data_IF_264590352721
#
_entry.id   IF_264590352721
#
_cell.length_a   1.000
_cell.length_b   1.000
_cell.length_c   1.000
_cell.angle_alpha   90.00
_cell.angle_beta   90.00
_cell.angle_gamma   90.00
#
_symmetry.space_group_name_H-M   'P 1'
#
loop_
_entity.id
_entity.type
_entity.pdbx_description
1 polymer ?
#
# COMPACT_ATOMS: atom_id res chain seq x y z
N UNK A 1 19.29 10.11 7.32
CA UNK A 1 19.43 9.61 6.21
C UNK A 1 18.24 10.07 5.25
N UNK A 2 18.31 10.50 4.15
CA UNK A 2 17.38 11.27 3.63
C UNK A 2 16.61 10.18 3.24
N UNK A 3 15.07 9.96 3.76
CA UNK A 3 14.36 9.27 2.85
C UNK A 3 14.18 9.56 1.94
N UNK A 4 14.03 9.11 1.31
CA UNK A 4 14.44 9.05 -0.33
C UNK A 4 12.83 8.56 -0.69
N UNK A 5 11.59 9.73 -0.64
CA UNK A 5 10.14 9.49 -0.98
C UNK A 5 10.61 9.19 -2.58
N UNK A 6 10.41 8.01 -2.55
CA UNK A 6 10.21 7.95 -4.42
C UNK A 6 9.79 8.67 -4.97
N UNK A 7 9.35 9.25 -6.07
CA UNK A 7 8.71 10.35 -6.57
C UNK A 7 8.11 9.48 -7.41
N UNK A 8 6.97 9.87 -7.70
CA UNK A 8 5.81 9.20 -8.33
C UNK A 8 5.79 8.78 -9.71
N UNK A 9 7.21 9.98 -10.30
CA UNK A 9 7.62 9.61 -11.83
C UNK A 9 8.53 8.21 -11.47
N UNK A 10 9.26 8.07 -10.39
CA UNK A 10 10.32 6.62 -10.36
C UNK A 10 9.37 5.16 -10.06
N UNK A 11 8.01 5.68 -9.28
CA UNK A 11 7.50 4.29 -8.97
C UNK A 11 6.11 4.01 -10.70
N UNK A 12 6.15 5.20 -11.12
CA UNK A 12 5.39 5.02 -12.75
C UNK A 12 6.61 4.11 -13.49
N UNK A 13 7.79 4.34 -13.67
CA UNK A 13 8.72 3.42 -14.42
C UNK A 13 8.78 2.29 -13.72
N UNK A 14 8.90 1.92 -12.23
CA UNK A 14 8.61 0.54 -12.09
C UNK A 14 7.85 0.27 -12.22
N UNK A 15 6.26 0.88 -12.27
CA UNK A 15 5.23 0.20 -12.56
C UNK A 15 5.15 -0.51 -14.47
N UNK A 16 6.21 0.50 -15.51
CA UNK A 16 6.40 0.02 -16.97
C UNK A 16 7.26 -1.18 -16.76
N UNK A 17 8.08 -1.04 -16.24
CA UNK A 17 9.18 -2.25 -16.22
C UNK A 17 8.61 -3.47 -15.28
N UNK A 18 7.69 -3.77 -14.77
CA UNK A 18 7.00 -4.87 -13.91
C UNK A 18 6.33 -5.40 -14.96
N UNK A 19 5.62 -4.36 -15.35
CA UNK A 19 4.42 -4.90 -16.51
C UNK A 19 4.87 -5.47 -17.41
N UNK A 20 5.99 -5.10 -18.17
CA UNK A 20 6.84 -5.39 -19.50
C UNK A 20 7.80 -6.83 -18.91
N UNK A 21 8.14 -6.96 -17.80
CA UNK A 21 8.74 -8.51 -17.72
C UNK A 21 7.14 -9.20 -17.30
N UNK A 22 6.44 -9.23 -17.15
CA UNK A 22 5.51 -9.71 -16.73
C UNK A 22 4.72 -10.17 -18.05
N UNK A 23 4.64 -9.37 -18.85
CA UNK A 23 3.85 -9.58 -20.36
C UNK A 23 2.51 -9.22 -19.91
N UNK A 24 2.64 -7.81 -19.39
CA UNK A 24 1.28 -7.43 -19.18
C UNK A 24 1.47 -5.83 -19.76
N UNK A 25 0.04 -6.17 -20.84
CA UNK A 25 -0.12 -4.41 -21.90
C UNK A 25 -0.68 -3.60 -20.50
N UNK A 26 -0.06 -2.36 -20.60
CA UNK A 26 0.16 -1.35 -19.78
C UNK A 26 -1.21 -0.59 -20.30
N UNK A 27 -2.24 -0.77 -20.03
CA UNK A 27 -3.49 0.16 -20.75
C UNK A 27 -3.82 1.74 -19.93
N UNK A 28 -3.92 2.81 -20.40
CA UNK A 28 -4.53 3.84 -19.94
C UNK A 28 -5.37 3.83 -18.53
N UNK A 29 -5.94 2.78 -18.23
CA UNK A 29 -6.73 2.74 -17.00
C UNK A 29 -5.88 1.93 -16.02
N UNK A 30 -4.95 1.13 -16.33
CA UNK A 30 -3.92 0.82 -15.21
C UNK A 30 -3.01 1.90 -14.62
N UNK A 31 -2.57 2.64 -15.55
CA UNK A 31 -1.30 3.42 -15.31
C UNK A 31 -2.20 4.74 -14.63
N UNK A 32 -3.69 5.36 -14.63
CA UNK A 32 -4.24 5.87 -14.04
C UNK A 32 -4.81 5.40 -12.68
N UNK A 33 -4.76 3.70 -12.13
CA UNK A 33 -5.18 3.40 -11.19
C UNK A 33 -3.80 3.56 -10.45
N UNK A 34 -3.06 2.85 -10.87
CA UNK A 34 -1.72 3.23 -10.44
C UNK A 34 -1.05 4.35 -10.00
N UNK A 35 -1.31 5.21 -10.43
CA UNK A 35 -1.21 6.43 -9.99
C UNK A 35 -2.00 7.38 -9.14
N UNK A 36 -3.28 7.08 -9.01
CA UNK A 36 -3.92 7.50 -8.24
C UNK A 36 -3.28 6.89 -6.58
N UNK A 37 -2.99 5.51 -6.40
CA UNK A 37 -2.40 5.19 -5.35
C UNK A 37 -1.25 5.52 -5.23
N UNK A 38 -0.10 5.74 -5.98
CA UNK A 38 1.05 6.24 -5.78
C UNK A 38 0.77 7.59 -5.16
N UNK A 39 0.06 8.49 -5.89
CA UNK A 39 -0.12 9.76 -5.32
C UNK A 39 -0.58 9.85 -3.74
N UNK A 40 -1.51 9.26 -3.47
CA UNK A 40 -1.81 9.16 -1.95
C UNK A 40 -1.39 9.08 -0.62
N UNK A 41 -1.50 10.14 -0.24
CA UNK A 41 -0.36 10.16 1.13
C UNK A 41 -0.96 9.73 2.44
N UNK A 42 -2.40 8.96 2.04
CA UNK A 42 -3.06 7.76 3.09
C UNK A 42 -2.78 6.24 2.61
N UNK A 43 -3.57 5.50 2.90
CA UNK A 43 -3.64 4.25 2.59
C UNK A 43 -4.76 3.98 1.72
N UNK A 44 -5.43 4.05 0.40
CA UNK A 44 -6.64 4.17 -0.03
C UNK A 44 -7.13 2.74 0.14
N UNK A 45 -8.39 2.81 0.21
CA UNK A 45 -9.26 1.60 -0.46
C UNK A 45 -9.77 1.66 -1.90
N UNK A 46 -10.03 0.79 -2.22
CA UNK A 46 -10.52 0.82 -3.33
C UNK A 46 -11.84 1.56 -4.26
N UNK A 47 -12.69 1.71 -3.28
CA UNK A 47 -13.57 3.12 -3.73
C UNK A 47 -12.89 4.47 -3.40
N UNK A 48 -12.09 4.95 -2.58
CA UNK A 48 -11.23 6.30 -2.76
C UNK A 48 -10.69 6.09 -3.86
N UNK A 49 -9.86 5.12 -4.35
CA UNK A 49 -8.95 4.76 -5.64
C UNK A 49 -10.23 4.96 -7.00
N UNK A 50 -11.26 4.40 -6.79
CA UNK A 50 -12.38 4.44 -7.72
C UNK A 50 -12.83 5.76 -8.46
N UNK A 51 -13.11 6.79 -6.69
CA UNK A 51 -13.54 8.15 -6.73
C UNK A 51 -12.66 9.19 -7.51
N UNK A 52 -11.63 8.79 -7.25
CA UNK A 52 -10.12 9.81 -8.31
C UNK A 52 -9.57 9.10 -9.76
N UNK A 53 -10.25 7.99 -9.90
CA UNK A 53 -10.26 7.61 -11.25
C UNK A 53 -10.90 7.86 -12.18
N UNK A 54 -12.29 7.66 -11.67
CA UNK A 54 -13.60 8.32 -12.30
C UNK A 54 -13.49 9.78 -12.62
N UNK A 55 -12.81 10.85 -12.05
CA UNK A 55 -12.78 12.54 -12.35
C UNK A 55 -11.89 12.08 -14.05
N UNK A 56 -10.81 11.42 -14.12
CA UNK A 56 -10.47 11.51 -15.18
C UNK A 56 -11.00 10.38 -16.28
N UNK A 57 -11.26 9.11 -15.80
CA UNK A 57 -12.12 8.16 -16.56
C UNK A 57 -13.05 7.62 -16.15
N UNK A 58 -14.51 8.47 -16.98
CA UNK A 58 -15.76 8.53 -16.21
C UNK A 58 -16.33 7.06 -16.37
N UNK A 59 -16.19 6.11 -17.50
CA UNK A 59 -16.63 5.12 -18.12
C UNK A 59 -15.92 3.92 -17.30
N UNK A 60 -14.78 4.09 -16.35
CA UNK A 60 -14.13 2.89 -15.20
C UNK A 60 -15.24 2.91 -14.39
N UNK A 61 -15.36 0.97 -14.37
CA UNK A 61 -15.86 0.67 -13.60
C UNK A 61 -15.20 0.29 -12.13
N UNK A 62 -15.49 -0.04 -11.28
CA UNK A 62 -15.12 -0.45 -9.90
C UNK A 62 -14.83 -1.89 -9.96
N UNK A 63 -15.56 -2.58 -10.51
CA UNK A 63 -14.35 -3.95 -10.66
C UNK A 63 -13.22 -4.39 -11.40
N UNK A 64 -13.02 -3.26 -12.64
CA UNK A 64 -11.73 -3.08 -13.24
C UNK A 64 -10.70 -2.46 -12.20
N UNK A 65 -11.35 -1.50 -11.27
CA UNK A 65 -10.14 -1.17 -10.51
C UNK A 65 -9.82 -2.13 -9.44
N UNK A 66 -10.87 -2.74 -8.71
CA UNK A 66 -10.62 -4.03 -7.70
C UNK A 66 -9.73 -5.10 -8.84
N UNK A 67 -9.82 -5.23 -10.18
CA UNK A 67 -8.79 -6.29 -10.95
C UNK A 67 -7.91 -5.59 -10.66
N UNK A 68 -7.47 -4.43 -11.15
CA UNK A 68 -6.18 -3.39 -11.47
C UNK A 68 -5.63 -3.58 -9.98
N UNK A 69 -6.18 -3.28 -8.87
CA UNK A 69 -5.53 -2.99 -7.48
C UNK A 69 -4.82 -4.87 -7.33
N UNK A 70 -5.52 -5.69 -8.18
CA UNK A 70 -5.48 -7.15 -7.40
C UNK A 70 -3.73 -7.86 -8.13
N UNK A 71 -4.18 -6.86 -9.39
CA UNK A 71 -2.87 -7.00 -9.98
C UNK A 71 -1.69 -6.65 -10.23
N UNK A 72 -1.58 -5.63 -9.64
CA UNK A 72 -0.36 -4.30 -9.07
C UNK A 72 0.15 -5.17 -7.52
N UNK A 73 -1.19 -5.98 -7.11
CA UNK A 73 -0.45 -6.42 -5.84
C UNK A 73 0.39 -7.49 -6.24
N UNK A 74 0.16 -8.69 -7.07
CA UNK A 74 0.62 -9.99 -7.57
C UNK A 74 1.79 -9.32 -8.36
N UNK A 75 2.19 -8.06 -8.94
CA UNK A 75 3.23 -7.67 -9.66
C UNK A 75 4.26 -7.12 -8.51
N UNK A 76 4.06 -6.99 -7.10
CA UNK A 76 4.61 -6.64 -5.98
C UNK A 76 4.84 -4.68 -6.05
N UNK A 77 4.10 -4.15 -6.50
CA UNK A 77 3.91 -2.78 -6.90
C UNK A 77 3.28 -2.16 -6.22
N UNK A 78 2.56 -2.87 -5.27
CA UNK A 78 1.50 -2.70 -4.25
C UNK A 78 1.52 -3.65 -3.16
N UNK A 79 1.59 -3.02 -2.05
CA UNK A 79 1.07 -3.71 -0.75
C UNK A 79 -0.48 -3.74 -0.16
N UNK A 80 -0.86 -5.13 0.19
CA UNK A 80 -2.31 -4.80 0.69
C UNK A 80 -2.47 -4.97 2.33
N UNK A 81 -2.94 -3.80 2.96
CA UNK A 81 -2.96 -3.59 4.14
C UNK A 81 -4.74 -4.12 5.02
N UNK A 82 -4.75 -4.86 5.78
CA UNK A 82 -6.23 -5.52 6.38
C UNK A 82 -6.45 -6.68 5.78
N UNK A 83 -7.25 -7.45 6.69
CA UNK A 83 -7.80 -8.38 6.57
C UNK A 83 -8.84 -9.13 5.88
N UNK A 84 -9.95 -8.12 5.82
CA UNK A 84 -11.24 -8.13 5.38
C UNK A 84 -11.37 -7.22 3.84
N UNK A 85 -12.48 -7.62 3.17
CA UNK A 85 -12.64 -6.60 2.25
C UNK A 85 -12.77 -5.07 2.27
N UNK A 86 -13.59 -5.20 3.94
CA UNK A 86 -14.21 -3.78 4.28
C UNK A 86 -12.55 -2.52 4.88
N UNK A 87 -11.91 -4.07 5.24
CA UNK A 87 -10.47 -2.97 5.87
C UNK A 87 -9.14 -2.77 5.27
N UNK A 88 -9.56 -3.18 3.83
CA UNK A 88 -8.22 -3.36 2.90
C UNK A 88 -8.18 -2.39 2.11
N UNK A 89 -6.50 -1.84 2.41
CA UNK A 89 -6.50 -1.04 2.07
C UNK A 89 -4.86 -1.28 1.41
N UNK A 90 -4.49 -0.06 0.05
CA UNK A 90 -3.44 -0.34 -1.00
C UNK A 90 -2.38 0.57 -0.07
N UNK A 91 -0.79 -0.05 -0.28
CA UNK A 91 -0.15 0.90 -0.14
C UNK A 91 1.06 0.92 -1.27
N UNK A 92 1.18 2.35 -1.90
CA UNK A 92 2.53 2.15 -2.85
C UNK A 92 3.62 2.64 -2.55
N UNK A 93 3.80 2.16 -1.05
CA UNK A 93 5.49 2.61 -0.63
C UNK A 93 5.94 0.84 -0.46
N UNK A 94 7.09 1.06 -1.59
CA UNK A 94 7.79 -0.50 -1.29
C UNK A 94 8.81 -0.18 -1.20
N UNK A 95 9.45 0.86 -0.68
CA UNK A 95 10.91 1.21 0.94
C UNK A 95 10.22 0.35 2.00
N UNK A 96 11.50 0.29 2.93
CA UNK A 96 11.24 -0.72 3.89
C UNK A 96 10.36 1.00 5.07
N UNK A 97 9.59 0.32 5.27
CA UNK A 97 8.92 0.83 6.50
C UNK A 97 7.66 0.29 7.13
N UNK A 98 7.03 0.88 8.30
CA UNK A 98 6.36 -0.04 9.12
C UNK A 98 5.05 0.90 9.82
N UNK A 99 4.07 -0.15 9.94
CA UNK A 99 2.41 0.70 10.28
C UNK A 99 2.34 1.34 11.76
N UNK A 100 1.93 2.12 12.00
CA UNK A 100 0.98 2.51 13.25
C UNK A 100 -0.47 2.61 12.47
N UNK A 101 -1.66 1.60 12.89
CA UNK A 101 -2.65 1.70 13.09
C UNK A 101 -3.94 1.73 14.24
N UNK A 102 -4.59 2.31 14.14
CA UNK A 102 -5.47 3.65 14.63
C UNK A 102 -6.56 1.99 14.96
N UNK A 103 -7.17 1.81 16.06
CA UNK A 103 -7.70 0.62 16.50
C UNK A 103 -10.10 1.05 16.64
N UNK A 104 -9.51 2.71 16.45
CA UNK A 104 -10.53 3.34 16.25
C UNK A 104 -11.56 4.16 15.10
N UNK A 105 -10.36 5.13 14.34
CA UNK A 105 -10.99 5.29 13.08
C UNK A 105 -9.97 4.20 12.23
N UNK A 106 -9.11 3.61 12.17
CA UNK A 106 -8.40 2.99 11.35
C UNK A 106 -7.40 3.72 10.45
N UNK A 107 -7.26 4.77 10.83
CA UNK A 107 -6.27 5.99 10.13
C UNK A 107 -4.37 4.85 10.18
N UNK A 108 -3.95 4.51 9.04
CA UNK A 108 -2.84 4.01 9.31
C UNK A 108 -1.62 5.38 8.76
N UNK A 109 -0.62 5.46 9.80
CA UNK A 109 0.47 5.95 9.61
C UNK A 109 1.68 5.12 9.46
N UNK A 110 2.58 5.80 8.06
CA UNK A 110 3.63 4.93 8.03
C UNK A 110 4.99 5.11 8.63
N UNK A 111 5.90 4.67 9.42
CA UNK A 111 7.06 5.42 9.81
C UNK A 111 8.27 4.22 10.16
N UNK A 112 9.51 4.99 10.31
CA UNK A 112 10.81 4.56 9.72
C UNK A 112 11.70 3.89 10.79
N UNK A 113 12.02 3.10 10.57
CA UNK A 113 12.67 2.26 12.01
C UNK A 113 14.18 1.20 11.02
N UNK A 114 15.66 2.09 11.22
CA UNK A 114 16.45 0.96 11.21
C UNK A 114 16.60 -0.08 11.83
N UNK A 115 16.50 0.12 12.96
CA UNK A 115 15.79 -1.11 14.10
C UNK A 115 15.26 -2.28 13.44
N UNK A 116 13.80 -1.95 12.94
CA UNK A 116 12.99 -2.64 12.64
C UNK A 116 13.57 -3.69 11.69
N UNK A 117 13.85 -2.61 10.89
CA UNK A 117 14.32 -2.80 9.67
C UNK A 117 15.28 -4.36 9.61
N UNK A 118 16.07 -4.19 10.69
CA UNK A 118 16.88 -5.15 10.88
C UNK A 118 17.12 -6.36 11.95
N UNK A 119 15.33 -6.15 12.78
CA UNK A 119 14.83 -7.39 13.16
C UNK A 119 15.90 -9.24 12.91
N UNK A 120 16.23 -9.57 14.35
CA UNK A 120 16.56 -10.90 14.10
C UNK A 120 15.61 -11.84 14.28
N UNK A 121 15.13 -12.69 12.79
CA UNK A 121 13.90 -13.60 13.55
C UNK A 121 14.05 -15.14 13.86
N UNK A 122 13.53 -15.21 14.56
CA UNK A 122 13.78 -16.38 15.46
C UNK A 122 14.09 -17.85 14.52
N UNK A 123 14.57 -18.62 14.89
CA UNK A 123 14.47 -20.03 13.40
C UNK A 123 13.51 -20.77 13.39
N UNK A 124 12.65 -20.64 13.92
CA UNK A 124 10.85 -21.49 13.61
C UNK A 124 10.22 -20.70 13.09
N UNK A 125 10.66 -19.32 12.69
CA UNK A 125 9.97 -18.63 11.43
C UNK A 125 10.34 -19.09 10.21
N UNK A 126 12.26 -19.19 10.28
CA UNK A 126 12.64 -19.33 8.77
C UNK A 126 12.37 -20.75 8.37
N UNK A 127 11.50 -21.73 9.43
CA UNK A 127 11.62 -23.26 9.36
C UNK A 127 10.19 -23.23 8.71
N UNK A 128 9.32 -22.64 8.73
CA UNK A 128 8.27 -22.18 7.81
C UNK A 128 8.30 -21.95 6.02
N UNK A 129 9.04 -21.39 5.99
CA UNK A 129 9.29 -21.12 4.48
C UNK A 129 10.76 -19.58 4.69
N UNK A 130 10.56 -19.41 2.93
CA UNK A 130 11.72 -18.42 2.66
C UNK A 130 10.72 -17.30 2.92
N UNK A 131 11.56 -16.04 4.09
CA UNK A 131 10.81 -14.57 4.56
C UNK A 131 11.37 -13.88 3.22
N UNK A 132 10.40 -13.54 3.01
CA UNK A 132 10.83 -12.14 1.69
C UNK A 132 10.42 -10.72 2.49
N UNK A 133 9.74 -10.64 3.75
CA UNK A 133 9.78 -8.72 3.94
C UNK A 133 9.43 -9.20 5.73
N UNK A 134 9.96 -8.41 6.03
CA UNK A 134 9.50 -8.11 7.78
C UNK A 134 8.90 -6.74 7.62
N UNK A 135 7.76 -6.64 8.55
CA UNK A 135 7.33 -5.55 8.80
C UNK A 135 6.34 -5.37 10.65
N UNK A 136 6.72 -3.98 11.09
CA UNK A 136 6.34 -3.88 12.35
C UNK A 136 4.87 -3.72 12.10
N UNK A 137 3.86 -3.82 12.90
CA UNK A 137 2.47 -2.82 13.14
C UNK A 137 2.25 -3.03 14.31
N UNK A 138 2.08 -1.35 14.45
CA UNK A 138 1.74 -1.18 16.19
C UNK A 138 0.47 -0.53 16.15
N UNK A 139 -0.08 -1.43 17.09
CA UNK A 139 -1.88 -1.05 17.36
C UNK A 139 -1.77 -0.26 18.55
N UNK A 140 -2.97 0.66 17.90
CA UNK A 140 -2.97 1.43 19.32
C UNK A 140 -4.65 2.47 19.11
N UNK A 141 -4.52 3.78 19.64
CA UNK A 141 -5.47 4.86 19.67
C UNK A 141 -4.90 6.07 19.00
N UNK A 142 -4.91 6.52 18.24
CA UNK A 142 -4.18 7.72 17.66
C UNK A 142 -4.84 8.85 18.40
N UNK A 143 -3.70 10.09 18.44
CA UNK A 143 -4.29 11.61 19.11
C UNK A 143 -5.70 11.87 19.22
N UNK A 144 -5.60 11.92 18.01
CA UNK A 144 -6.97 12.61 18.12
C UNK A 144 -8.37 12.04 18.21
N UNK A 145 -8.43 10.65 17.89
CA UNK A 145 -9.05 9.55 19.03
C UNK A 145 -9.31 9.26 19.91
N UNK A 146 -8.02 9.86 20.98
CA UNK A 146 -7.76 9.74 22.49
C UNK A 146 -8.40 10.65 22.99
N UNK A 147 -7.97 12.27 22.12
CA UNK A 147 -8.99 13.74 22.67
C UNK A 147 -10.01 13.96 22.56
N UNK A 148 -10.77 12.86 21.17
CA UNK A 148 -12.24 12.96 21.13
C UNK A 148 -12.62 12.40 22.19
N UNK A 149 -12.26 11.12 22.90
CA UNK A 149 -13.31 10.27 23.54
C UNK A 149 -12.08 9.62 24.98
N UNK A 150 -11.59 10.46 25.65
CA UNK A 150 -10.38 10.04 26.58
C UNK A 150 -10.46 8.91 27.77
N UNK A 151 -11.94 8.31 27.61
CA UNK A 151 -11.95 6.86 28.33
C UNK A 151 -11.40 5.82 27.64
#
# INVERSE_FOLDING_TARGET
MSNVSMTVTHRLRQFTEAGRRAGIKLTHQRLVIYEAVARATDHPNAETVYAAVREQIPTVSLDTVYRTLALLVKLGLLDKLGATHETMRFDGNMAPHHHFICTRCGATHDFYSASFDALALPDEVCSFGQVQKVQVEVRGVCQRCAENNPS
#
